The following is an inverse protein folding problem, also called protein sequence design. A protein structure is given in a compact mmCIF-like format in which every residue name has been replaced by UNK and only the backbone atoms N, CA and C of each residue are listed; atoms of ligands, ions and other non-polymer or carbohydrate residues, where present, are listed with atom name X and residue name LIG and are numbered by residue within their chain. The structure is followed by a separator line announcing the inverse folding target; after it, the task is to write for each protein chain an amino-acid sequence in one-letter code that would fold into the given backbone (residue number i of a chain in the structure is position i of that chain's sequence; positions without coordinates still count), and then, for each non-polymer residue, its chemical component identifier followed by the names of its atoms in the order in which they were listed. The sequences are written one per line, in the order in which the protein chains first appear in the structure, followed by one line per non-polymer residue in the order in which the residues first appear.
data_IF_841882203883
#
_entry.id   IF_841882203883
#
_cell.length_a   1.000
_cell.length_b   1.000
_cell.length_c   1.000
_cell.angle_alpha   90.00
_cell.angle_beta   90.00
_cell.angle_gamma   90.00
#
_symmetry.space_group_name_H-M   'P 1'
#
loop_
_entity.id
_entity.type
_entity.pdbx_description
1 polymer ?
#
# COMPACT_ATOMS: atom_id res chain seq x y z
N UNK A 1 0.42 12.00 7.48
CA UNK A 1 0.50 11.58 6.38
C UNK A 1 1.97 11.30 5.61
N UNK A 2 2.63 10.37 5.43
CA UNK A 2 3.99 10.27 4.94
C UNK A 2 4.09 11.25 3.75
N UNK A 3 5.43 12.31 3.61
CA UNK A 3 5.54 12.99 3.15
C UNK A 3 5.91 13.05 1.80
N UNK A 4 6.03 13.70 0.48
CA UNK A 4 6.35 13.08 -0.88
C UNK A 4 7.47 12.87 -0.67
N UNK A 5 7.99 11.83 -1.62
CA UNK A 5 8.97 10.97 -2.03
C UNK A 5 9.18 11.99 -3.33
N UNK A 6 11.07 12.17 -2.91
CA UNK A 6 11.64 13.07 -4.47
C UNK A 6 11.33 12.12 -5.27
N UNK A 7 11.77 12.59 -6.65
CA UNK A 7 11.19 11.51 -7.89
C UNK A 7 12.01 10.25 -8.14
N UNK A 8 13.51 10.82 -7.84
CA UNK A 8 14.01 8.88 -8.08
C UNK A 8 13.60 8.45 -6.95
N UNK A 9 13.69 8.63 -5.90
CA UNK A 9 13.58 7.57 -4.86
C UNK A 9 11.68 6.64 -5.42
N UNK A 10 11.45 7.94 -5.68
CA UNK A 10 9.46 7.20 -6.57
C UNK A 10 10.05 6.35 -7.53
N UNK A 11 11.19 7.12 -8.16
CA UNK A 11 10.76 6.19 -9.57
C UNK A 11 12.00 4.84 -9.26
N UNK A 12 12.66 4.37 -8.20
CA UNK A 12 13.33 3.35 -7.98
C UNK A 12 12.53 2.42 -7.07
N UNK A 13 11.25 3.10 -6.20
CA UNK A 13 10.15 2.10 -5.53
C UNK A 13 9.42 1.55 -6.56
N UNK A 14 9.08 2.12 -7.07
CA UNK A 14 7.98 2.29 -8.53
C UNK A 14 8.17 1.00 -8.74
N UNK A 15 9.49 0.46 -9.54
CA UNK A 15 10.09 -0.56 -10.48
C UNK A 15 10.15 -1.96 -9.70
N UNK A 16 10.21 -1.81 -7.91
CA UNK A 16 10.17 -3.00 -7.47
C UNK A 16 8.56 -2.97 -7.29
N UNK A 17 7.99 -2.40 -6.37
CA UNK A 17 6.57 -2.28 -5.97
C UNK A 17 5.30 -2.65 -7.30
N UNK A 18 5.70 -2.04 -8.20
CA UNK A 18 4.67 -1.76 -9.28
C UNK A 18 4.47 -3.31 -9.71
N UNK A 19 5.43 -3.96 -10.67
CA UNK A 19 5.33 -5.74 -10.82
C UNK A 19 4.48 -6.11 -9.90
N UNK A 20 4.66 -6.31 -8.46
CA UNK A 20 3.45 -6.62 -7.15
C UNK A 20 2.80 -6.59 -7.40
N UNK A 21 2.35 -5.30 -7.26
CA UNK A 21 0.45 -4.84 -7.72
C UNK A 21 0.03 -5.54 -8.60
N UNK A 22 0.53 -5.63 -10.11
CA UNK A 22 -0.10 -5.37 -11.05
C UNK A 22 -0.33 -7.13 -10.87
N UNK A 23 0.43 -7.75 -10.70
CA UNK A 23 0.60 -9.54 -10.15
C UNK A 23 -0.54 -10.03 -9.54
N UNK A 24 -1.00 -8.43 -8.52
CA UNK A 24 -1.71 -9.51 -7.37
C UNK A 24 -2.86 -9.63 -8.43
N UNK A 25 -3.79 -10.58 -7.48
CA UNK A 25 -5.18 -11.04 -7.79
C UNK A 25 -5.89 -10.71 -6.69
N UNK A 26 -5.34 -10.44 -5.75
CA UNK A 26 -6.24 -10.37 -4.41
C UNK A 26 -5.77 -9.39 -3.62
N UNK A 27 -6.21 -9.05 -2.51
CA UNK A 27 -5.75 -8.07 -1.53
C UNK A 27 -5.04 -9.08 -0.56
N UNK A 28 -5.16 -9.71 -0.25
CA UNK A 28 -3.61 -10.66 0.68
C UNK A 28 -3.38 -11.57 -0.22
N UNK A 29 -3.17 -11.60 -1.38
CA UNK A 29 -1.91 -11.84 -2.46
C UNK A 29 -1.27 -10.73 -2.57
N UNK A 30 -2.01 -9.46 -2.60
CA UNK A 30 -0.53 -8.08 -2.32
C UNK A 30 -0.03 -8.31 -1.52
N UNK A 31 -0.58 -7.93 -0.52
CA UNK A 31 0.10 -8.39 0.86
C UNK A 31 1.18 -9.30 1.26
N UNK A 32 1.22 -10.49 0.44
CA UNK A 32 2.13 -11.59 0.51
C UNK A 32 3.08 -11.33 -0.25
N UNK A 33 2.68 -10.56 -1.71
CA UNK A 33 4.19 -10.43 -2.55
C UNK A 33 4.64 -9.08 -1.95
N UNK A 34 4.34 -7.97 -1.06
CA UNK A 34 4.40 -6.46 -0.79
C UNK A 34 5.54 -6.90 0.49
N UNK A 35 5.17 -7.91 1.57
CA UNK A 35 5.92 -8.35 2.51
C UNK A 35 7.28 -8.86 1.67
N UNK A 36 7.25 -10.12 0.82
CA UNK A 36 8.29 -10.67 0.13
C UNK A 36 9.54 -9.64 -0.53
N UNK A 37 9.01 -8.11 -0.59
CA UNK A 37 10.10 -6.97 -1.20
C UNK A 37 10.29 -6.44 0.34
N UNK A 38 10.06 -6.40 1.88
CA UNK A 38 10.19 -5.80 2.98
C UNK A 38 9.32 -4.46 2.73
N UNK A 39 7.93 -4.62 1.97
CA UNK A 39 7.21 -3.46 2.58
C UNK A 39 5.57 -4.43 3.00
N UNK A 40 4.78 -3.51 4.07
CA UNK A 40 3.61 -4.13 4.06
C UNK A 40 2.78 -2.63 3.57
N UNK A 41 1.08 -3.09 3.88
CA UNK A 41 0.56 -2.59 3.58
C UNK A 41 -0.33 -1.57 4.47
N UNK A 42 -0.84 -0.72 4.50
CA UNK A 42 -1.58 -0.15 5.34
C UNK A 42 -2.78 1.34 4.77
N UNK A 43 -3.59 1.74 5.65
CA UNK A 43 -4.53 2.24 5.29
C UNK A 43 -4.83 3.70 6.19
N UNK A 44 -4.59 4.93 5.85
CA UNK A 44 -4.69 6.07 6.09
C UNK A 44 -5.54 6.75 5.94
N UNK A 45 -6.42 7.37 6.45
CA UNK A 45 -8.06 8.48 5.69
C UNK A 45 -7.94 7.92 4.26
N UNK A 46 -8.75 7.22 4.10
CA UNK A 46 -9.02 6.50 2.63
C UNK A 46 -7.97 6.22 1.58
N UNK A 47 -6.57 6.63 2.28
CA UNK A 47 -5.33 6.29 1.09
C UNK A 47 -4.89 4.89 1.40
N UNK A 48 -4.47 3.88 0.80
CA UNK A 48 -3.47 2.93 0.47
C UNK A 48 -2.11 3.43 0.86
N UNK A 49 -1.62 3.02 1.94
CA UNK A 49 -0.10 3.70 2.47
C UNK A 49 0.88 2.35 2.12
N UNK A 50 1.83 2.67 1.54
CA UNK A 50 2.94 1.55 1.62
C UNK A 50 3.82 2.16 2.73
N UNK A 51 4.43 0.49 3.56
CA UNK A 51 5.20 1.04 4.70
C UNK A 51 6.02 0.17 4.81
N UNK A 52 7.20 0.47 5.45
CA UNK A 52 8.43 -0.61 5.98
C UNK A 52 7.47 -1.80 7.05
N UNK A 53 8.32 -3.15 6.43
CA UNK A 53 7.88 -3.93 6.83
C UNK A 53 8.35 -4.22 8.38
N UNK A 54 9.41 -3.90 8.45
CA UNK A 54 10.43 -4.23 9.65
C UNK A 54 9.87 -3.43 11.09
N UNK A 55 9.54 -1.76 10.86
CA UNK A 55 9.22 -0.82 11.62
C UNK A 55 7.91 -0.11 11.86
N UNK A 56 7.07 -0.91 10.71
CA UNK A 56 6.00 0.06 10.37
C UNK A 56 5.70 1.12 9.69
N UNK A 57 7.09 2.35 9.54
CA UNK A 57 6.85 3.42 9.03
C UNK A 57 6.44 3.32 7.90
N UNK A 58 5.41 4.47 7.74
CA UNK A 58 5.06 5.21 6.09
C UNK A 58 5.61 5.48 6.03
N UNK A 59 6.05 5.22 3.92
CA UNK A 59 7.06 5.58 2.95
C UNK A 59 6.03 6.21 2.34
N UNK A 60 4.96 5.75 1.40
CA UNK A 60 4.33 7.21 0.50
C UNK A 60 2.92 6.61 0.37
N UNK A 61 1.82 7.29 -0.47
CA UNK A 61 0.76 6.58 -0.73
C UNK A 61 1.08 5.81 -1.59
N UNK A 62 0.12 5.40 -2.37
CA UNK A 62 -0.33 4.39 -3.80
C UNK A 62 -0.48 4.90 -4.92
N UNK A 63 -0.79 6.34 -4.24
CA UNK A 63 -0.84 7.63 -5.69
C UNK A 63 0.44 7.79 -5.48
N UNK A 64 1.75 7.97 -5.18
CA UNK A 64 2.87 8.03 -4.93
C UNK A 64 3.20 6.66 -6.53
N UNK A 65 2.62 5.75 -6.00
CA UNK A 65 3.18 4.76 -7.07
C UNK A 65 2.53 4.68 -8.36
N UNK A 66 1.41 5.48 -8.42
CA UNK A 66 0.79 5.18 -9.98
C UNK A 66 -0.13 3.91 -9.64
N UNK A 67 -0.56 3.75 -8.15
CA UNK A 67 -1.64 2.66 -8.28
C UNK A 67 -2.63 3.17 -6.85
N UNK A 68 -3.39 4.19 -6.81
CA UNK A 68 -3.80 4.68 -6.31
C UNK A 68 -5.30 3.95 -5.72
N UNK A 69 -5.89 4.02 -4.33
CA UNK A 69 -6.52 2.77 -3.79
C UNK A 69 -8.08 2.90 -4.75
N UNK A 70 -8.62 3.59 -5.63
CA UNK A 70 -9.63 3.58 -5.77
C UNK A 70 -9.56 2.53 -7.47
N UNK A 71 -7.96 2.93 -8.26
CA UNK A 71 -7.74 1.96 -8.91
C UNK A 71 -7.43 0.21 -8.77
N UNK A 72 -7.11 0.50 -7.89
CA UNK A 72 -6.98 -1.34 -7.08
C UNK A 72 -8.25 -1.65 -6.21
N UNK A 73 -8.76 -1.12 -5.84
CA UNK A 73 -10.48 -1.70 -5.34
C UNK A 73 -11.46 -1.64 -6.52
N UNK A 74 -11.44 -1.06 -7.83
CA UNK A 74 -11.63 -1.09 -8.94
C UNK A 74 -11.20 -2.61 -9.57
N UNK A 75 -10.15 -3.16 -9.27
CA UNK A 75 -9.69 -4.48 -9.60
C UNK A 75 -9.93 -5.49 -9.01
N UNK A 76 -9.30 -5.42 -7.60
CA UNK A 76 -9.59 -6.16 -6.33
C UNK A 76 -11.06 -6.40 -5.65
N UNK A 77 -11.74 -5.43 -6.17
CA UNK A 77 -12.78 -5.44 -5.19
C UNK A 77 -12.51 -4.50 -3.68
N UNK A 78 -13.44 -4.27 -3.08
CA UNK A 78 -13.22 -3.37 -1.87
C UNK A 78 -12.57 -4.00 -0.94
N UNK A 79 -11.22 -3.35 -0.27
CA UNK A 79 -10.97 -4.15 1.01
C UNK A 79 -11.57 -4.38 2.21
N UNK A 80 -11.72 -5.38 2.87
CA UNK A 80 -11.77 -5.50 4.04
C UNK A 80 -11.11 -4.88 4.96
N UNK A 81 -11.55 -4.22 5.50
CA UNK A 81 -10.55 -3.08 6.33
C UNK A 81 -10.76 -3.36 8.07
N UNK A 82 -9.72 -3.31 8.93
CA UNK A 82 -10.59 -2.78 10.16
C UNK A 82 -9.66 -1.75 10.64
N UNK A 83 -10.53 -1.11 10.76
CA UNK A 83 -10.43 0.51 11.68
C UNK A 83 -9.55 0.69 13.17
N UNK A 84 -8.72 1.10 13.17
CA UNK A 84 -7.69 1.53 14.29
C UNK A 84 -8.87 2.71 14.98
N UNK A 85 -8.19 2.51 16.26
CA UNK A 85 -8.65 3.45 17.69
C UNK A 85 -8.63 4.39 17.29
N UNK A 86 -7.72 5.13 16.54
CA UNK A 86 -7.58 6.90 15.85
C UNK A 86 -8.57 6.90 15.22
N UNK A 87 -9.63 5.79 14.11
CA UNK A 87 -10.75 6.55 13.87
C UNK A 87 -10.06 6.77 12.27
N UNK A 88 -8.47 6.94 12.00
CA UNK A 88 -7.87 7.45 10.66
C UNK A 88 -7.32 6.74 10.00
N UNK A 89 -6.59 5.29 10.85
CA UNK A 89 -5.80 4.16 10.09
C UNK A 89 -6.64 3.55 10.16
N UNK A 90 -6.17 2.36 8.92
CA UNK A 90 -7.09 1.16 9.20
C UNK A 90 -6.29 -0.31 8.65
N UNK A 91 -6.49 -1.58 9.00
CA UNK A 91 -5.52 -2.70 8.22
C UNK A 91 -6.12 -3.53 7.87
N UNK A 92 -6.29 -4.23 6.54
CA UNK A 92 -6.84 -5.34 5.95
C UNK A 92 -7.30 -5.98 6.99
N UNK A 93 -8.62 -6.73 6.90
CA UNK A 93 -9.32 -7.73 7.45
C UNK A 93 -8.66 -9.14 7.35
N UNK A 94 -8.05 -9.56 7.96
CA UNK A 94 -7.56 -10.79 7.34
C UNK A 94 -8.93 -12.29 7.63
#
# INVERSE_FOLDING_TARGET
MPGDLDSETAALLRMVVLPQIEAASSWGDLVMRLREKGFGLGFRAGRMILNRLDSGAEICTGRSLGAPLRGLAARLGRPALRLSRDGLSARLQG
#
